data_IF_581475346122
#
_entry.id   IF_581475346122
#
_cell.length_a   1.000
_cell.length_b   1.000
_cell.length_c   1.000
_cell.angle_alpha   90.00
_cell.angle_beta   90.00
_cell.angle_gamma   90.00
#
_symmetry.space_group_name_H-M   'P 1'
#
loop_
_entity.id
_entity.type
_entity.pdbx_description
1 polymer ?
#
# COMPACT_ATOMS: atom_id res chain seq x y z
N UNK A 1 2.70 46.20 -9.89
CA UNK A 1 1.87 45.41 -8.92
C UNK A 1 2.12 44.25 -10.15
N UNK A 2 3.33 43.55 -9.35
CA UNK A 2 3.48 42.74 -10.07
C UNK A 2 3.31 41.12 -8.60
N UNK A 3 2.35 40.48 -9.50
CA UNK A 3 1.66 39.67 -8.66
C UNK A 3 2.65 37.99 -8.06
N UNK A 4 3.22 37.95 -6.96
CA UNK A 4 3.52 36.67 -6.92
C UNK A 4 2.82 35.31 -6.82
N UNK A 5 2.08 35.12 -7.79
CA UNK A 5 1.50 33.93 -7.97
C UNK A 5 2.74 32.65 -7.43
N UNK A 6 2.38 32.39 -6.11
CA UNK A 6 3.23 31.95 -4.92
C UNK A 6 2.72 29.86 -5.25
N UNK A 7 3.06 29.37 -6.47
CA UNK A 7 3.04 27.90 -6.34
C UNK A 7 4.12 27.39 -6.30
N UNK A 8 4.40 26.66 -5.38
CA UNK A 8 5.87 26.44 -4.70
C UNK A 8 6.07 25.30 -5.58
N UNK A 9 7.50 25.56 -6.65
CA UNK A 9 7.78 24.41 -7.28
C UNK A 9 8.67 23.45 -6.17
N UNK A 10 9.06 22.43 -7.01
CA UNK A 10 10.01 21.16 -6.61
C UNK A 10 11.24 21.99 -7.06
N UNK A 11 12.57 21.62 -6.31
CA UNK A 11 13.53 22.48 -6.17
C UNK A 11 14.55 21.79 -7.55
N UNK A 12 14.47 20.23 -8.07
CA UNK A 12 14.85 19.78 -8.86
C UNK A 12 13.84 19.54 -10.46
N UNK A 13 13.11 19.27 -10.30
CA UNK A 13 11.76 19.07 -11.36
C UNK A 13 10.73 20.20 -12.13
N UNK A 14 11.55 21.36 -10.86
CA UNK A 14 10.21 22.59 -11.05
C UNK A 14 9.35 22.22 -11.23
N UNK A 15 8.45 21.21 -11.01
CA UNK A 15 7.29 20.95 -11.26
C UNK A 15 6.39 21.28 -10.31
N UNK A 16 4.98 21.21 -10.53
CA UNK A 16 3.83 22.03 -9.55
C UNK A 16 3.19 20.50 -9.17
N UNK A 17 2.55 19.90 -9.74
CA UNK A 17 1.74 18.45 -9.59
C UNK A 17 2.67 17.35 -9.34
N UNK A 18 2.29 16.58 -8.69
CA UNK A 18 2.76 15.14 -8.56
C UNK A 18 3.05 14.06 -9.80
N UNK A 19 2.11 14.54 -11.14
CA UNK A 19 2.21 13.70 -12.20
C UNK A 19 3.46 14.64 -12.82
N UNK A 20 3.38 15.71 -13.05
CA UNK A 20 4.71 16.58 -13.32
C UNK A 20 5.56 15.99 -13.15
N UNK A 21 5.93 15.64 -11.86
CA UNK A 21 7.24 15.67 -11.34
C UNK A 21 7.34 13.92 -11.62
N UNK A 22 6.52 13.15 -11.64
CA UNK A 22 6.44 11.62 -12.59
C UNK A 22 7.11 11.86 -13.58
N UNK A 23 6.44 12.50 -14.65
CA UNK A 23 6.53 12.47 -15.95
C UNK A 23 8.15 12.93 -16.09
N UNK A 24 8.60 14.01 -15.37
CA UNK A 24 10.26 14.88 -15.28
C UNK A 24 11.25 13.23 -14.91
N UNK A 25 10.85 12.63 -14.03
CA UNK A 25 11.46 11.09 -13.16
C UNK A 25 11.98 10.46 -14.28
N UNK A 26 10.73 10.15 -15.09
CA UNK A 26 10.43 8.53 -15.96
C UNK A 26 11.86 9.34 -17.29
N UNK A 27 12.09 10.06 -17.10
CA UNK A 27 12.97 10.46 -18.62
C UNK A 27 14.16 11.17 -17.91
N UNK A 28 14.45 11.12 -16.85
CA UNK A 28 15.80 11.79 -16.13
C UNK A 28 16.37 10.89 -15.00
N UNK A 29 17.28 10.49 -15.28
CA UNK A 29 18.10 9.62 -14.17
C UNK A 29 18.18 10.56 -12.87
N UNK A 30 18.14 10.01 -11.63
CA UNK A 30 18.41 10.13 -10.71
C UNK A 30 19.78 10.53 -10.58
N UNK A 31 20.68 9.62 -11.02
CA UNK A 31 22.33 9.81 -11.03
C UNK A 31 22.82 11.40 -11.50
N UNK A 32 21.79 11.78 -12.70
CA UNK A 32 22.96 13.28 -13.25
C UNK A 32 22.52 14.45 -12.04
N UNK A 33 21.66 14.50 -11.24
CA UNK A 33 21.31 15.46 -10.07
C UNK A 33 21.85 14.79 -8.60
N UNK A 34 22.54 13.70 -8.46
CA UNK A 34 23.11 13.23 -7.32
C UNK A 34 23.65 14.05 -6.51
N UNK A 35 24.34 15.36 -7.10
CA UNK A 35 25.23 16.02 -6.18
C UNK A 35 24.57 17.50 -5.71
N UNK A 36 22.89 17.56 -6.16
CA UNK A 36 22.12 18.44 -5.39
C UNK A 36 20.92 17.44 -4.97
N UNK A 37 21.03 16.21 -4.55
CA UNK A 37 20.72 15.73 -3.54
C UNK A 37 21.39 15.33 -2.14
N UNK A 38 20.55 14.92 -1.02
CA UNK A 38 20.89 14.65 0.90
C UNK A 38 20.81 13.50 1.20
N UNK A 39 21.53 12.69 1.90
CA UNK A 39 21.29 11.88 2.05
C UNK A 39 19.84 11.89 3.25
N UNK A 40 19.20 11.09 3.47
CA UNK A 40 17.92 11.54 4.33
C UNK A 40 17.59 9.85 4.62
N UNK A 41 17.55 10.06 6.42
CA UNK A 41 17.05 8.64 6.74
C UNK A 41 15.64 8.74 7.20
N UNK A 42 15.01 7.48 7.12
CA UNK A 42 13.56 7.29 6.64
C UNK A 42 13.09 5.73 7.41
N UNK A 43 12.25 6.33 8.19
CA UNK A 43 11.78 5.01 9.09
C UNK A 43 10.51 3.77 8.04
N UNK A 44 11.06 2.97 7.76
CA UNK A 44 9.70 2.45 6.88
C UNK A 44 9.16 1.02 7.84
N UNK A 45 8.33 1.58 8.61
CA UNK A 45 7.32 0.38 9.19
C UNK A 45 6.96 -1.11 8.41
N UNK A 46 7.61 -1.60 7.93
CA UNK A 46 6.92 -2.83 6.77
C UNK A 46 6.96 -3.85 8.11
N UNK A 47 5.57 -3.91 8.56
CA UNK A 47 4.69 -4.77 9.23
C UNK A 47 4.30 -6.50 8.28
N UNK A 48 5.34 -7.04 8.52
CA UNK A 48 5.83 -8.15 8.37
C UNK A 48 4.21 -9.08 8.56
N UNK A 49 3.26 -9.22 6.99
CA UNK A 49 1.75 -10.01 7.29
C UNK A 49 2.21 -11.40 6.86
N UNK A 50 1.54 -11.88 7.59
CA UNK A 50 1.63 -13.76 7.84
C UNK A 50 0.42 -13.73 7.11
N UNK A 51 0.71 -14.07 5.56
CA UNK A 51 -0.88 -14.54 4.70
C UNK A 51 -0.66 -16.07 4.69
N UNK A 52 -2.14 -16.67 4.45
CA UNK A 52 -2.53 -17.77 3.88
C UNK A 52 -3.27 -17.78 2.78
N UNK A 53 -2.27 -18.17 1.66
CA UNK A 53 -3.43 -18.37 0.27
C UNK A 53 -4.43 -19.33 0.43
N UNK A 54 -5.67 -19.25 0.04
CA UNK A 54 -6.69 -19.77 -0.27
C UNK A 54 -6.91 -20.47 -1.68
N UNK A 55 -7.39 -21.61 -1.99
CA UNK A 55 -7.43 -22.05 -3.17
C UNK A 55 -8.93 -21.33 -3.79
N UNK A 56 -9.11 -20.78 -4.88
CA UNK A 56 -10.15 -19.74 -5.48
C UNK A 56 -11.38 -20.71 -4.89
N UNK A 57 -11.75 -21.88 -5.10
CA UNK A 57 -12.77 -22.63 -4.99
C UNK A 57 -12.90 -22.80 -3.30
N UNK A 58 -12.51 -22.39 -2.72
CA UNK A 58 -12.52 -22.29 -1.02
C UNK A 58 -12.69 -21.05 -0.45
N UNK A 59 -12.09 -19.75 -1.64
CA UNK A 59 -12.46 -18.72 -1.04
C UNK A 59 -13.81 -18.25 -1.91
N UNK A 60 -14.29 -18.50 -2.65
CA UNK A 60 -15.59 -18.46 -3.49
C UNK A 60 -16.38 -19.44 -2.13
N UNK A 61 -16.41 -20.24 -1.33
CA UNK A 61 -17.15 -20.90 -0.85
C UNK A 61 -16.96 -19.70 0.65
N UNK A 62 -16.37 -19.02 1.05
CA UNK A 62 -15.58 -18.59 2.29
C UNK A 62 -16.62 -16.95 1.81
N UNK A 63 -16.41 -16.52 1.02
CA UNK A 63 -16.86 -15.34 0.54
C UNK A 63 -18.12 -15.19 0.38
N UNK A 64 -19.28 -16.47 -0.40
CA UNK A 64 -20.75 -16.40 -0.16
C UNK A 64 -21.36 -16.27 1.39
N UNK A 65 -21.10 -17.31 2.30
CA UNK A 65 -20.71 -17.26 3.65
C UNK A 65 -20.82 -16.22 4.07
N UNK A 66 -19.58 -15.25 3.69
CA UNK A 66 -19.31 -14.26 4.32
C UNK A 66 -20.50 -13.21 4.52
N UNK A 67 -20.42 -12.82 3.26
CA UNK A 67 -21.51 -12.49 2.95
C UNK A 67 -23.26 -12.23 3.16
N UNK A 68 -23.22 -13.77 3.35
CA UNK A 68 -24.73 -13.99 4.05
C UNK A 68 -25.18 -13.99 5.34
N UNK A 69 -23.91 -13.58 6.45
CA UNK A 69 -23.61 -13.11 7.76
C UNK A 69 -23.61 -11.73 7.58
N UNK A 70 -23.30 -11.33 6.75
CA UNK A 70 -22.94 -9.70 7.15
C UNK A 70 -21.56 -9.63 7.24
N UNK A 71 -20.59 -10.22 7.28
CA UNK A 71 -19.06 -9.80 7.95
C UNK A 71 -18.14 -10.47 6.63
N UNK A 72 -16.85 -9.88 6.91
CA UNK A 72 -15.75 -9.57 5.80
C UNK A 72 -15.34 -11.25 5.85
N UNK A 73 -14.65 -11.93 4.84
CA UNK A 73 -14.12 -13.04 4.49
C UNK A 73 -13.35 -13.66 5.49
N UNK A 74 -12.61 -12.72 5.79
CA UNK A 74 -11.45 -12.99 6.96
C UNK A 74 -11.57 -13.01 8.45
N UNK A 75 -12.60 -12.62 8.54
CA UNK A 75 -13.51 -12.83 10.11
C UNK A 75 -13.92 -13.90 10.12
N UNK A 76 -14.82 -14.92 9.27
CA UNK A 76 -14.92 -16.10 8.82
C UNK A 76 -14.01 -17.32 9.04
N UNK A 77 -12.99 -16.80 8.42
CA UNK A 77 -12.15 -17.51 8.29
C UNK A 77 -11.37 -18.02 9.60
N UNK A 78 -11.26 -16.59 10.01
CA UNK A 78 -10.57 -16.73 11.50
C UNK A 78 -11.53 -17.18 12.40
N UNK A 79 -12.79 -16.97 12.45
CA UNK A 79 -13.71 -17.97 13.36
C UNK A 79 -13.47 -19.50 13.50
N UNK A 80 -13.85 -20.19 12.31
CA UNK A 80 -13.70 -21.46 11.62
C UNK A 80 -12.62 -21.74 12.22
N UNK A 81 -11.24 -20.99 12.04
CA UNK A 81 -10.06 -22.11 12.65
C UNK A 81 -10.22 -21.70 13.87
N UNK A 82 -10.17 -20.55 14.57
CA UNK A 82 -10.70 -20.84 16.08
C UNK A 82 -11.28 -21.80 16.62
N UNK A 83 -12.68 -21.84 15.83
CA UNK A 83 -13.59 -23.37 16.47
C UNK A 83 -12.54 -24.76 16.10
N UNK A 84 -12.11 -25.09 15.23
CA UNK A 84 -11.07 -25.60 14.73
C UNK A 84 -10.14 -26.41 15.65
N UNK A 85 -9.38 -25.15 16.04
CA UNK A 85 -8.19 -25.45 17.17
C UNK A 85 -8.46 -25.70 18.72
N UNK A 86 -10.05 -24.99 18.88
CA UNK A 86 -10.49 -25.61 20.10
C UNK A 86 -10.94 -26.67 20.29
N UNK A 87 -11.71 -27.87 19.27
CA UNK A 87 -12.10 -28.77 19.27
C UNK A 87 -11.09 -29.86 19.00
N UNK A 88 -9.55 -29.59 18.59
CA UNK A 88 -8.78 -30.37 18.25
C UNK A 88 -7.88 -31.18 19.31
N UNK A 89 -8.11 -29.74 20.51
CA UNK A 89 -7.11 -29.56 21.82
C UNK A 89 -8.38 -30.44 23.43
N UNK A 90 -9.39 -30.77 22.83
CA UNK A 90 -9.87 -32.06 23.64
C UNK A 90 -9.62 -33.22 23.76
#
# INVERSE_FOLDING_TARGET
MNESDGTQLTSISKARTMEEIADFWDTHSLADYWDQTHEVRFEVRAKRRRRVTLAPEVYAGVEAQARARGIVPETLVNLWLVERLQSDVA
#
